data_IF_111622135806
#
_entry.id   IF_111622135806
#
_cell.length_a   1.000
_cell.length_b   1.000
_cell.length_c   1.000
_cell.angle_alpha   90.00
_cell.angle_beta   90.00
_cell.angle_gamma   90.00
#
_symmetry.space_group_name_H-M   'P 1'
#
loop_
_entity.id
_entity.type
_entity.pdbx_description
1 polymer ?
#
# COMPACT_ATOMS: atom_id res chain seq x y z
N UNK A 1 39.45 -43.44 -18.57
CA UNK A 1 38.74 -43.12 -17.16
C UNK A 1 39.07 -41.82 -16.82
N UNK A 2 38.22 -40.82 -17.00
CA UNK A 2 37.90 -39.45 -16.34
C UNK A 2 37.23 -38.76 -17.16
N UNK A 3 35.74 -38.39 -16.68
CA UNK A 3 34.55 -37.61 -16.77
C UNK A 3 33.54 -37.38 -15.93
N UNK A 4 34.04 -38.18 -14.70
CA UNK A 4 33.39 -38.09 -13.55
C UNK A 4 32.91 -36.99 -12.61
N UNK A 5 34.47 -36.36 -12.40
CA UNK A 5 34.24 -35.75 -11.88
C UNK A 5 34.47 -33.50 -11.91
N UNK A 6 33.87 -33.30 -12.92
CA UNK A 6 33.27 -32.10 -13.62
C UNK A 6 31.61 -32.12 -13.41
N UNK A 7 30.97 -33.13 -13.59
CA UNK A 7 29.83 -33.23 -13.60
C UNK A 7 29.26 -32.76 -12.03
N UNK A 8 29.75 -33.33 -11.29
CA UNK A 8 29.49 -33.03 -9.59
C UNK A 8 29.72 -31.46 -9.27
N UNK A 9 30.69 -31.80 -9.31
CA UNK A 9 31.12 -30.14 -9.35
C UNK A 9 30.37 -28.35 -10.14
N UNK A 10 29.81 -29.19 -11.25
CA UNK A 10 28.65 -28.27 -11.88
C UNK A 10 27.40 -28.44 -11.29
N UNK A 11 26.63 -29.28 -10.85
CA UNK A 11 25.35 -29.85 -10.03
C UNK A 11 25.52 -29.36 -9.01
N UNK A 12 27.07 -29.32 -7.56
CA UNK A 12 26.69 -28.85 -6.77
C UNK A 12 26.98 -26.60 -6.44
N UNK A 13 27.42 -26.29 -7.38
CA UNK A 13 27.84 -24.80 -7.82
C UNK A 13 26.29 -24.56 -8.50
N UNK A 14 25.03 -25.18 -9.12
CA UNK A 14 23.95 -24.57 -9.65
C UNK A 14 22.76 -24.92 -8.25
N UNK A 15 23.17 -26.05 -7.12
CA UNK A 15 22.15 -26.15 -6.32
C UNK A 15 22.49 -25.10 -5.49
N UNK A 16 23.50 -24.68 -5.00
CA UNK A 16 24.21 -23.68 -4.29
C UNK A 16 23.52 -22.22 -4.65
N UNK A 17 23.54 -21.74 -6.15
CA UNK A 17 23.38 -20.57 -6.74
C UNK A 17 21.70 -20.89 -6.20
N UNK A 18 21.04 -21.48 -6.48
CA UNK A 18 19.57 -21.36 -6.40
C UNK A 18 19.09 -21.56 -5.11
N UNK A 19 19.65 -22.18 -4.17
CA UNK A 19 19.65 -21.92 -2.51
C UNK A 19 19.78 -20.48 -2.03
N UNK A 20 20.80 -19.74 -2.64
CA UNK A 20 21.46 -18.45 -2.25
C UNK A 20 20.02 -17.51 -2.64
N UNK A 21 20.05 -17.53 -4.05
CA UNK A 21 18.60 -16.54 -4.49
C UNK A 21 17.01 -16.83 -3.68
N UNK A 22 17.04 -18.30 -3.66
CA UNK A 22 16.06 -18.68 -2.52
C UNK A 22 15.82 -18.06 -0.83
N UNK A 23 16.97 -18.18 -0.53
CA UNK A 23 16.79 -17.47 0.60
C UNK A 23 17.04 -15.64 0.46
N UNK A 24 17.86 -15.20 -0.58
CA UNK A 24 17.71 -13.70 -0.68
C UNK A 24 16.26 -13.21 -0.79
N UNK A 25 14.93 -13.81 -1.60
CA UNK A 25 13.73 -13.79 -1.76
C UNK A 25 12.96 -14.13 -0.05
N UNK A 26 13.72 -14.28 0.87
CA UNK A 26 12.89 -14.34 1.66
C UNK A 26 13.06 -13.23 2.92
N UNK A 27 13.60 -11.86 2.71
CA UNK A 27 14.11 -11.40 3.62
C UNK A 27 14.61 -9.58 2.82
N UNK A 28 14.22 -9.11 1.95
CA UNK A 28 13.91 -7.94 1.44
C UNK A 28 12.49 -7.86 1.51
N UNK A 29 11.97 -7.32 2.79
CA UNK A 29 11.15 -6.27 2.86
C UNK A 29 10.54 -5.59 1.90
N UNK A 30 9.36 -5.31 1.20
CA UNK A 30 8.95 -4.98 0.25
C UNK A 30 9.53 -3.05 0.47
N UNK A 31 10.07 -3.08 -1.17
CA UNK A 31 10.08 -0.83 -0.47
C UNK A 31 9.04 -0.24 -0.89
N UNK A 32 8.24 -0.75 -1.76
CA UNK A 32 7.29 -0.29 -1.79
C UNK A 32 5.72 -1.08 -1.61
N UNK A 33 4.60 -0.59 -1.56
CA UNK A 33 3.31 -1.51 -1.68
C UNK A 33 3.25 -2.18 -2.77
N UNK A 34 2.83 -3.33 -2.46
CA UNK A 34 2.90 -4.25 -3.20
C UNK A 34 1.29 -4.98 -3.42
N UNK A 35 0.49 -5.77 -4.74
CA UNK A 35 -0.46 -6.20 -4.59
C UNK A 35 0.17 -7.58 -5.31
N UNK A 36 0.05 -9.20 -4.92
CA UNK A 36 0.78 -9.96 -5.81
C UNK A 36 -0.56 -11.02 -5.91
N UNK A 37 -0.61 -11.90 -7.16
CA UNK A 37 -1.44 -12.57 -6.71
C UNK A 37 -0.37 -14.12 -6.64
N UNK A 38 -1.54 -14.55 -5.99
CA UNK A 38 -0.87 -16.17 -4.40
C UNK A 38 -1.59 -16.63 -5.88
N UNK A 39 -2.82 -17.14 -6.30
CA UNK A 39 -3.27 -18.25 -6.50
C UNK A 39 -4.45 -17.52 -7.03
N UNK A 40 -4.55 -18.25 -8.46
CA UNK A 40 -6.04 -18.14 -9.59
C UNK A 40 -6.96 -18.82 -9.99
N UNK A 41 -7.94 -19.22 -9.73
CA UNK A 41 -8.80 -20.16 -10.49
C UNK A 41 -10.05 -19.74 -11.57
N UNK A 42 -10.90 -20.37 -11.56
CA UNK A 42 -12.01 -20.04 -12.72
C UNK A 42 -12.92 -19.04 -12.13
N UNK A 43 -13.06 -18.79 -11.18
CA UNK A 43 -13.97 -18.57 -9.92
C UNK A 43 -13.64 -17.31 -9.34
N UNK A 44 -12.06 -17.00 -8.81
CA UNK A 44 -11.58 -17.09 -7.47
C UNK A 44 -9.75 -16.05 -7.83
N UNK A 45 -10.17 -15.19 -6.92
CA UNK A 45 -8.25 -14.90 -6.84
C UNK A 45 -8.03 -14.91 -5.79
N UNK A 46 -6.86 -15.05 -4.98
CA UNK A 46 -6.24 -15.18 -3.74
C UNK A 46 -5.18 -14.06 -4.02
N UNK A 47 -4.93 -13.09 -3.45
CA UNK A 47 -4.20 -11.87 -3.36
C UNK A 47 -3.30 -11.61 -1.92
N UNK A 48 -1.84 -11.34 -2.39
CA UNK A 48 -1.10 -11.22 -0.72
C UNK A 48 -0.60 -9.19 -1.27
N UNK A 49 -1.12 -8.59 0.15
CA UNK A 49 -1.21 -7.64 0.28
C UNK A 49 0.10 -7.04 0.92
N UNK A 50 1.41 -6.52 0.74
CA UNK A 50 2.30 -6.54 1.40
C UNK A 50 2.49 -4.73 1.10
N UNK A 51 2.63 -4.23 2.55
CA UNK A 51 3.19 -2.93 2.59
C UNK A 51 4.85 -2.26 3.52
N UNK A 52 5.90 -1.62 3.32
CA UNK A 52 6.32 -1.39 4.05
C UNK A 52 6.54 -0.50 5.04
N UNK A 53 6.76 -0.85 6.51
CA UNK A 53 6.49 0.07 7.40
C UNK A 53 6.47 1.67 6.74
N UNK A 54 5.09 2.26 7.61
CA UNK A 54 4.74 3.87 7.23
C UNK A 54 6.03 4.57 7.86
N UNK A 55 5.66 5.59 7.02
CA UNK A 55 7.23 6.84 7.24
C UNK A 55 5.55 7.74 7.89
N UNK A 56 6.33 8.41 9.59
CA UNK A 56 5.50 9.50 10.16
C UNK A 56 6.34 10.80 9.89
N UNK A 57 5.22 11.96 9.63
CA UNK A 57 5.65 13.36 9.53
C UNK A 57 4.27 14.34 10.00
N UNK A 58 4.63 15.84 10.16
CA UNK A 58 3.88 16.67 10.66
C UNK A 58 3.51 17.53 9.76
N UNK A 59 2.48 18.09 9.91
CA UNK A 59 2.21 18.99 9.14
C UNK A 59 1.33 20.50 9.72
N UNK A 60 1.44 21.66 9.55
CA UNK A 60 0.72 22.37 9.95
C UNK A 60 -0.66 22.50 9.15
N UNK A 61 -1.48 23.22 9.84
CA UNK A 61 -2.67 23.43 9.15
C UNK A 61 -3.94 24.23 9.67
N UNK A 62 -4.18 25.49 9.41
CA UNK A 62 -4.67 26.44 10.08
C UNK A 62 -4.31 26.50 11.86
N UNK A 63 -3.48 26.36 11.87
CA UNK A 63 -2.75 26.39 13.31
C UNK A 63 -2.88 25.90 13.83
N UNK A 64 -2.78 24.23 13.68
CA UNK A 64 -3.07 23.19 14.30
C UNK A 64 -1.72 22.32 13.89
N UNK A 65 -1.47 21.43 14.50
CA UNK A 65 -0.32 20.65 14.31
C UNK A 65 -1.42 19.31 13.84
N UNK A 66 -0.70 18.96 12.85
CA UNK A 66 -1.24 17.05 12.40
C UNK A 66 -0.30 16.20 12.07
N UNK A 67 -0.18 14.99 12.27
CA UNK A 67 0.28 14.08 11.83
C UNK A 67 0.06 13.74 10.30
N UNK A 68 1.18 13.17 9.58
CA UNK A 68 1.24 12.67 8.12
C UNK A 68 1.53 11.47 8.52
N UNK A 69 1.04 10.58 7.68
CA UNK A 69 1.06 9.27 7.58
C UNK A 69 1.62 8.95 6.18
N UNK A 70 3.04 8.39 5.44
CA UNK A 70 2.78 8.25 4.20
C UNK A 70 3.40 6.12 3.88
N UNK A 71 3.08 5.32 2.70
CA UNK A 71 3.60 4.15 3.03
C UNK A 71 3.65 4.78 1.14
N UNK A 72 5.52 4.02 1.15
CA UNK A 72 6.29 4.04 -0.17
C UNK A 72 4.67 3.10 -0.85
N UNK A 73 4.52 3.34 -2.13
CA UNK A 73 3.74 2.90 -3.09
C UNK A 73 2.18 2.74 -2.92
N UNK A 74 1.59 3.53 -2.07
CA UNK A 74 0.29 3.76 -1.58
C UNK A 74 -0.07 5.36 -2.26
N UNK A 75 -1.83 5.45 -2.40
CA UNK A 75 -2.59 6.57 -3.22
C UNK A 75 -2.67 7.12 -1.40
N UNK A 76 -3.26 8.24 -1.40
CA UNK A 76 -4.50 8.97 -0.67
C UNK A 76 -5.76 8.99 -1.34
N UNK A 77 -6.59 8.82 -0.57
CA UNK A 77 -8.82 8.60 -0.57
C UNK A 77 -8.78 10.03 -0.50
N UNK A 78 -8.92 10.94 -1.37
CA UNK A 78 -9.27 12.30 -1.27
C UNK A 78 -10.65 12.66 -1.31
N UNK A 79 -11.02 12.24 0.28
CA UNK A 79 -12.36 12.33 0.67
C UNK A 79 -11.69 13.63 1.53
N UNK A 80 -12.76 15.33 1.37
CA UNK A 80 -12.15 16.27 1.86
C UNK A 80 -12.71 16.03 3.24
N UNK A 81 -12.09 16.86 4.27
CA UNK A 81 -12.24 16.95 6.15
C UNK A 81 -12.23 15.72 6.53
N UNK A 82 -11.78 14.45 5.90
CA UNK A 82 -11.37 12.78 6.52
C UNK A 82 -9.95 12.82 6.77
N UNK A 83 -9.64 12.27 7.75
CA UNK A 83 -8.25 11.60 7.25
C UNK A 83 -7.42 11.06 6.18
N UNK A 84 -6.31 11.83 5.80
CA UNK A 84 -5.43 11.31 4.54
C UNK A 84 -4.91 9.80 5.28
N UNK A 85 -5.40 9.10 4.83
CA UNK A 85 -4.65 7.47 4.99
C UNK A 85 -4.22 6.78 4.05
N UNK A 86 -3.31 6.41 3.52
CA UNK A 86 -2.55 5.41 2.37
C UNK A 86 -3.26 4.66 2.05
N UNK A 87 -3.58 4.17 1.22
CA UNK A 87 -4.28 2.83 0.44
C UNK A 87 -3.83 2.18 -0.34
N UNK A 88 -3.76 1.46 -0.92
CA UNK A 88 -3.18 0.77 -2.66
C UNK A 88 -4.42 0.14 -3.28
N UNK A 89 -4.68 0.10 -4.31
CA UNK A 89 -5.68 -0.33 -4.93
C UNK A 89 -5.46 -1.39 -6.37
N UNK A 90 -5.82 -1.80 -7.30
CA UNK A 90 -5.83 -2.74 -8.08
C UNK A 90 -7.50 -2.99 -9.15
N UNK A 91 -7.03 -2.90 -10.09
CA UNK A 91 -8.55 -3.12 -11.10
C UNK A 91 -8.35 -4.33 -11.08
N UNK A 92 -9.61 -5.37 -11.06
CA UNK A 92 -9.68 -6.69 -11.52
C UNK A 92 -10.89 -7.08 -12.38
N UNK A 93 -10.53 -7.69 -13.53
CA UNK A 93 -11.80 -7.80 -14.61
C UNK A 93 -12.89 -9.19 -13.97
N UNK A 94 -14.04 -8.43 -13.83
CA UNK A 94 -14.94 -9.80 -13.24
C UNK A 94 -15.96 -10.26 -14.56
N UNK A 95 -15.83 -11.30 -14.28
CA UNK A 95 -16.67 -12.22 -15.55
C UNK A 95 -18.65 -11.70 -15.69
N UNK A 96 -18.50 -11.38 -16.53
CA UNK A 96 -20.12 -10.72 -16.56
C UNK A 96 -21.34 -11.67 -15.90
N UNK A 97 -22.48 -10.95 -15.27
CA UNK A 97 -23.09 -11.40 -14.31
C UNK A 97 -22.75 -12.22 -13.21
N UNK A 98 -21.51 -12.11 -12.92
CA UNK A 98 -21.06 -12.48 -11.48
C UNK A 98 -20.99 -11.29 -10.14
N UNK A 99 -21.15 -11.51 -8.63
CA UNK A 99 -21.13 -11.14 -7.86
C UNK A 99 -19.91 -10.91 -7.01
N UNK A 100 -18.86 -10.22 -7.43
CA UNK A 100 -17.31 -10.36 -6.54
C UNK A 100 -18.25 -9.89 -5.02
N UNK A 101 -17.49 -10.92 -4.25
CA UNK A 101 -17.17 -10.44 -2.62
C UNK A 101 -16.01 -10.61 -2.74
N UNK A 102 -15.23 -9.82 -1.51
CA UNK A 102 -14.02 -9.80 -0.97
C UNK A 102 -13.98 -10.56 0.21
N UNK A 103 -12.89 -11.48 0.76
CA UNK A 103 -13.06 -11.90 2.36
C UNK A 103 -11.51 -11.60 2.77
N UNK A 104 -10.91 -11.85 4.18
CA UNK A 104 -9.78 -11.16 4.22
C UNK A 104 -9.55 -12.53 4.81
N UNK A 105 -8.31 -13.37 4.34
CA UNK A 105 -7.95 -14.62 4.61
C UNK A 105 -7.20 -14.69 6.16
N UNK A 106 -6.36 -13.83 6.36
CA UNK A 106 -5.06 -13.83 6.92
C UNK A 106 -4.37 -11.61 7.32
N UNK A 107 -4.21 -11.71 7.91
CA UNK A 107 -3.97 -10.25 8.26
C UNK A 107 -2.55 -10.05 9.41
N UNK A 108 -1.53 -9.83 8.81
CA UNK A 108 -0.89 -9.16 9.90
C UNK A 108 -0.72 -7.87 10.51
N UNK A 109 -1.06 -7.26 11.56
CA UNK A 109 -0.87 -5.92 11.78
C UNK A 109 0.18 -5.37 12.91
N UNK A 110 -0.15 -4.39 12.50
CA UNK A 110 0.68 -3.49 13.54
C UNK A 110 0.25 -2.31 14.07
N UNK A 111 -0.13 -2.22 15.56
CA UNK A 111 -1.12 -0.91 15.50
C UNK A 111 -0.10 0.61 15.82
N UNK A 112 -0.67 1.70 15.77
CA UNK A 112 0.38 3.06 16.06
C UNK A 112 -1.31 3.96 16.87
N UNK A 113 -0.41 4.53 17.61
CA UNK A 113 -1.46 5.13 18.50
C UNK A 113 -1.08 6.58 19.24
N UNK A 114 -1.90 7.23 18.94
CA UNK A 114 -1.98 9.11 19.40
C UNK A 114 -1.64 9.40 18.00
N UNK A 115 -2.09 9.56 17.14
CA UNK A 115 -2.34 10.08 16.06
C UNK A 115 -3.15 10.71 15.98
N UNK A 116 -3.13 11.94 15.03
CA UNK A 116 -4.05 12.80 14.55
C UNK A 116 -3.57 13.44 13.08
N UNK A 117 -4.19 12.21 12.57
CA UNK A 117 -4.26 12.53 10.92
C UNK A 117 -4.62 13.79 10.49
N UNK A 118 -3.43 14.49 9.27
CA UNK A 118 -3.96 15.38 8.89
C UNK A 118 -5.26 14.99 7.55
N UNK A 119 -6.20 16.71 7.66
CA UNK A 119 -7.30 16.10 7.29
C UNK A 119 -6.85 16.26 5.47
N UNK A 120 -7.76 15.57 4.58
CA UNK A 120 -7.68 15.44 3.33
C UNK A 120 -8.42 16.90 2.29
N UNK A 121 -7.69 17.87 2.22
CA UNK A 121 -7.74 19.20 1.64
C UNK A 121 -8.99 18.80 0.33
N UNK A 122 -9.72 19.89 0.23
CA UNK A 122 -10.51 20.08 -1.08
C UNK A 122 -9.83 20.20 -2.25
N UNK A 123 -9.64 19.43 -3.09
CA UNK A 123 -8.78 19.94 -4.62
C UNK A 123 -9.58 20.88 -5.23
N UNK A 124 -8.44 21.60 -5.46
CA UNK A 124 -8.70 23.49 -6.85
C UNK A 124 -9.23 22.47 -7.80
N UNK A 125 -10.26 23.46 -8.06
CA UNK A 125 -10.98 23.20 -9.25
C UNK A 125 -10.60 24.49 -10.01
N UNK A 126 -10.15 24.27 -11.14
CA UNK A 126 -9.50 25.28 -12.17
C UNK A 126 -10.52 25.46 -13.48
N UNK A 127 -11.71 26.29 -13.37
CA UNK A 127 -12.06 26.42 -14.11
C UNK A 127 -11.62 26.77 -15.29
N UNK A 128 -12.10 26.46 -16.70
CA UNK A 128 -11.43 25.83 -17.92
C UNK A 128 -11.24 27.52 -18.66
N UNK A 129 -11.79 28.50 -17.98
CA UNK A 129 -11.95 29.74 -18.69
C UNK A 129 -11.26 31.02 -17.91
N UNK A 130 -10.67 31.08 -16.56
CA UNK A 130 -10.71 31.99 -15.77
C UNK A 130 -9.40 31.44 -14.55
N UNK A 131 -8.62 31.89 -14.46
CA UNK A 131 -7.23 32.05 -13.80
C UNK A 131 -7.62 32.17 -12.58
N UNK A 132 -8.89 31.78 -11.62
CA UNK A 132 -8.95 32.07 -10.60
C UNK A 132 -8.28 30.68 -9.57
N UNK A 133 -7.16 30.65 -8.82
CA UNK A 133 -6.48 29.95 -8.50
C UNK A 133 -7.62 30.37 -7.03
N UNK A 134 -8.30 28.95 -6.65
CA UNK A 134 -9.09 28.94 -5.42
C UNK A 134 -7.96 28.32 -4.20
N UNK A 135 -7.60 28.84 -3.43
CA UNK A 135 -7.06 28.19 -2.56
C UNK A 135 -7.63 27.00 -2.04
N UNK A 136 -7.10 25.79 -1.53
CA UNK A 136 -7.78 24.60 -0.87
C UNK A 136 -8.17 24.93 0.44
N UNK A 137 -9.00 24.96 0.31
CA UNK A 137 -10.56 25.29 1.65
C UNK A 137 -9.69 24.17 2.40
N UNK A 138 -9.37 24.43 3.84
CA UNK A 138 -9.00 23.72 5.32
C UNK A 138 -10.60 23.61 5.78
N UNK A 139 -11.04 21.69 5.57
CA UNK A 139 -12.34 21.14 5.65
C UNK A 139 -11.74 19.94 7.02
N UNK A 140 -12.48 20.28 8.03
CA UNK A 140 -12.22 19.03 9.02
C UNK A 140 -14.08 18.81 9.42
N UNK A 141 -13.69 17.47 8.98
CA UNK A 141 -15.07 16.99 9.79
C UNK A 141 -15.13 16.44 11.11
N UNK A 142 -15.24 17.31 12.02
CA UNK A 142 -15.01 17.00 13.36
C UNK A 142 -15.70 15.90 14.18
N UNK A 143 -16.68 15.32 13.31
CA UNK A 143 -17.23 13.57 14.32
C UNK A 143 -16.40 12.73 13.88
N UNK A 144 -16.06 12.57 13.09
CA UNK A 144 -14.94 11.76 12.37
C UNK A 144 -13.32 12.40 13.54
N UNK A 145 -13.16 13.27 13.52
CA UNK A 145 -12.37 13.69 15.07
C UNK A 145 -12.29 14.13 16.26
N UNK A 146 -13.71 13.67 16.46
CA UNK A 146 -13.90 13.62 17.96
C UNK A 146 -14.02 11.93 18.28
N UNK A 147 -14.01 11.17 17.46
CA UNK A 147 -13.39 10.08 17.57
C UNK A 147 -12.15 9.65 18.12
N UNK A 148 -12.09 8.82 20.03
CA UNK A 148 -10.83 8.87 20.54
C UNK A 148 -9.83 7.50 19.55
N UNK A 149 -10.36 7.12 18.66
CA UNK A 149 -9.92 5.82 18.06
C UNK A 149 -9.56 5.69 16.63
N UNK A 150 -8.51 6.13 15.79
CA UNK A 150 -8.04 5.76 14.70
C UNK A 150 -6.84 4.64 14.30
#
# INVERSE_FOLDING_TARGET
>A
MQNTSISRIALCFTLAAFLIAAVSSLALGSETAEVTVRESGDNYFVLDFTAPSPTFGWREHNGSMFDTVKVAGCESIAEPGKPDVPFVGFLLAIPGKCRPYARCESIQDESYFDLRIAPCLQPVEVDAGHTTVIEPRFVLDERQYATDAY
#
